data_IF_261788530292
#
_entry.id   IF_261788530292
#
_cell.length_a   1.000
_cell.length_b   1.000
_cell.length_c   1.000
_cell.angle_alpha   90.00
_cell.angle_beta   90.00
_cell.angle_gamma   90.00
#
_symmetry.space_group_name_H-M   'P 1'
#
loop_
_entity.id
_entity.type
_entity.pdbx_description
1 polymer ?
#
# COMPACT_ATOMS: atom_id res chain seq x y z
N UNK A 1 54.37 -5.78 -1.94
CA UNK A 1 54.82 -7.46 -1.99
C UNK A 1 53.29 -7.78 -1.83
N UNK A 2 53.15 -8.21 -3.18
CA UNK A 2 51.90 -9.02 -3.20
C UNK A 2 52.26 -10.82 -2.53
N UNK A 3 51.38 -11.42 -2.18
CA UNK A 3 51.47 -12.63 -1.77
C UNK A 3 50.31 -13.20 -2.40
N UNK A 4 50.31 -14.46 -3.26
CA UNK A 4 48.96 -14.93 -3.78
C UNK A 4 49.45 -16.17 -3.25
N UNK A 5 48.24 -16.65 -2.65
CA UNK A 5 47.82 -18.25 -2.37
C UNK A 5 46.50 -18.62 -3.26
N UNK A 6 47.32 -19.33 -4.49
CA UNK A 6 46.61 -20.28 -4.97
C UNK A 6 46.39 -21.65 -3.76
N UNK A 7 44.81 -22.19 -3.84
CA UNK A 7 44.29 -23.54 -3.77
C UNK A 7 44.29 -24.67 -4.59
N UNK A 8 44.23 -25.30 -4.69
CA UNK A 8 44.27 -26.55 -5.59
C UNK A 8 43.42 -27.29 -5.12
N UNK A 9 42.30 -27.64 -6.22
CA UNK A 9 40.88 -28.80 -5.66
C UNK A 9 41.31 -29.77 -6.15
N UNK A 10 41.94 -31.01 -6.15
CA UNK A 10 41.79 -32.23 -6.88
C UNK A 10 40.85 -32.99 -6.57
N UNK A 11 40.19 -33.59 -7.86
CA UNK A 11 39.28 -34.22 -8.19
C UNK A 11 39.55 -35.78 -7.67
N UNK A 12 38.36 -36.69 -7.44
CA UNK A 12 37.88 -37.35 -6.99
C UNK A 12 37.14 -38.24 -8.59
N UNK A 13 37.77 -38.89 -9.23
CA UNK A 13 36.63 -39.94 -10.03
C UNK A 13 36.15 -40.82 -9.30
N UNK A 14 34.60 -40.80 -9.68
CA UNK A 14 33.99 -42.54 -9.19
C UNK A 14 34.22 -44.13 -9.90
N UNK A 15 34.68 -44.52 -10.01
CA UNK A 15 34.06 -45.73 -11.26
C UNK A 15 33.34 -46.97 -10.32
N UNK A 16 32.32 -47.02 -11.40
CA UNK A 16 30.73 -47.91 -11.43
C UNK A 16 31.71 -49.17 -11.34
N UNK A 17 30.70 -49.66 -10.24
CA UNK A 17 30.32 -51.32 -10.48
C UNK A 17 29.27 -51.91 -10.42
N UNK A 18 28.45 -52.72 -11.27
CA UNK A 18 27.47 -53.13 -10.65
C UNK A 18 27.98 -55.07 -10.29
N UNK A 19 27.12 -55.42 -9.72
CA UNK A 19 26.49 -57.03 -9.82
C UNK A 19 25.48 -57.45 -9.93
N UNK A 20 24.76 -58.14 -10.76
CA UNK A 20 23.48 -58.53 -10.56
C UNK A 20 23.30 -60.04 -9.72
N UNK A 21 22.31 -60.02 -9.14
CA UNK A 21 21.61 -61.44 -8.49
C UNK A 21 21.63 -61.44 -7.41
N UNK A 22 20.29 -62.50 -7.05
CA UNK A 22 18.99 -62.66 -7.18
C UNK A 22 18.14 -62.54 -6.65
N UNK A 23 16.69 -63.19 -7.36
CA UNK A 23 15.42 -63.75 -6.73
C UNK A 23 15.56 -63.53 -4.85
N UNK A 24 14.66 -62.75 -3.90
CA UNK A 24 14.13 -63.19 -2.67
C UNK A 24 12.42 -63.53 -3.14
N UNK A 25 12.19 -64.52 -3.29
CA UNK A 25 10.25 -64.46 -2.79
C UNK A 25 9.11 -63.30 -2.04
N UNK A 26 8.73 -62.61 -2.38
CA UNK A 26 7.92 -62.30 -1.65
C UNK A 26 7.47 -62.77 -0.53
N UNK A 27 7.67 -62.63 0.51
CA UNK A 27 6.53 -63.23 1.79
C UNK A 27 5.32 -62.06 1.66
N UNK A 28 4.53 -62.70 1.52
CA UNK A 28 3.17 -62.22 1.46
C UNK A 28 2.58 -61.56 3.65
N UNK A 29 3.20 -59.90 3.54
CA UNK A 29 2.91 -59.49 5.29
C UNK A 29 1.47 -59.77 5.21
N UNK A 30 1.04 -59.88 6.36
CA UNK A 30 -0.57 -60.65 6.96
C UNK A 30 -0.82 -58.85 7.00
N UNK A 31 -2.72 -58.84 6.51
CA UNK A 31 -3.43 -58.04 6.22
C UNK A 31 -3.47 -57.10 7.57
N UNK A 32 -2.45 -56.48 8.59
CA UNK A 32 -3.15 -55.85 9.16
C UNK A 32 -4.05 -54.48 8.93
N UNK A 33 -5.55 -54.84 9.80
CA UNK A 33 -6.42 -53.84 9.48
C UNK A 33 -5.83 -52.43 10.96
N UNK A 34 -5.05 -51.89 10.08
CA UNK A 34 -4.71 -50.77 10.71
C UNK A 34 -4.46 -49.50 9.43
N UNK A 35 -5.87 -49.72 8.98
CA UNK A 35 -6.42 -48.04 8.34
C UNK A 35 -6.19 -47.18 8.91
N UNK A 36 -5.02 -45.97 8.73
CA UNK A 36 -4.87 -44.80 8.87
C UNK A 36 -6.31 -44.20 8.72
N UNK A 37 -7.32 -43.99 9.51
CA UNK A 37 -8.56 -43.75 9.43
C UNK A 37 -7.84 -42.01 9.17
N UNK A 38 -7.27 -41.55 8.17
CA UNK A 38 -7.08 -39.84 7.77
C UNK A 38 -8.76 -39.26 8.16
N UNK A 39 -8.91 -38.86 9.79
CA UNK A 39 -9.85 -38.08 9.74
C UNK A 39 -10.34 -37.21 8.32
N UNK A 40 -11.48 -37.51 8.25
CA UNK A 40 -12.30 -36.88 7.18
C UNK A 40 -11.36 -35.53 7.24
N UNK A 41 -11.01 -35.37 6.19
CA UNK A 41 -10.72 -33.55 5.93
C UNK A 41 -12.72 -32.95 5.93
N UNK A 42 -12.52 -32.11 7.36
CA UNK A 42 -14.24 -31.50 6.57
C UNK A 42 -14.08 -30.98 5.94
N UNK A 43 -15.05 -31.37 5.11
CA UNK A 43 -15.83 -30.68 4.44
C UNK A 43 -15.73 -29.54 4.47
N UNK A 44 -15.80 -28.49 3.42
CA UNK A 44 -15.66 -27.38 3.24
C UNK A 44 -17.38 -27.07 3.55
N UNK A 45 -17.56 -26.46 4.54
CA UNK A 45 -19.03 -26.03 4.66
C UNK A 45 -19.92 -25.72 3.62
N UNK A 46 -21.05 -25.99 3.27
CA UNK A 46 -22.27 -26.15 2.53
C UNK A 46 -22.65 -24.39 2.50
N UNK A 47 -22.52 -23.94 0.57
CA UNK A 47 -21.80 -22.40 1.00
C UNK A 47 -20.89 -21.61 0.83
N UNK A 48 -19.42 -22.52 0.96
CA UNK A 48 -18.01 -22.14 1.27
C UNK A 48 -18.15 -21.62 -0.23
N UNK A 49 -17.32 -19.95 -0.34
CA UNK A 49 -17.55 -19.35 -1.23
C UNK A 49 -16.22 -17.95 -0.76
N UNK A 50 -15.26 -17.92 -1.72
CA UNK A 50 -14.45 -16.67 -1.28
C UNK A 50 -14.51 -15.30 -2.45
N UNK A 51 -15.00 -14.47 -1.98
CA UNK A 51 -15.08 -12.89 -2.78
C UNK A 51 -13.73 -12.89 -3.89
N UNK A 52 -14.74 -12.11 -4.90
CA UNK A 52 -14.05 -12.29 -6.05
C UNK A 52 -12.36 -11.35 -5.92
N UNK A 53 -12.34 -10.56 -4.73
CA UNK A 53 -11.02 -9.89 -4.65
C UNK A 53 -10.34 -10.52 -4.01
N UNK A 54 -10.19 -11.90 -3.78
CA UNK A 54 -9.46 -12.45 -3.42
C UNK A 54 -8.33 -13.08 -4.86
N UNK A 55 -9.10 -13.11 -5.98
CA UNK A 55 -8.58 -13.48 -7.18
C UNK A 55 -8.39 -12.45 -8.18
N UNK A 56 -8.85 -10.93 -8.09
CA UNK A 56 -8.71 -9.89 -8.36
C UNK A 56 -7.34 -9.26 -7.93
N UNK A 57 -6.77 -8.55 -8.91
CA UNK A 57 -5.18 -8.14 -8.28
C UNK A 57 -5.55 -6.74 -7.37
N UNK A 58 -5.03 -6.58 -6.29
CA UNK A 58 -5.13 -5.22 -5.63
C UNK A 58 -5.46 -4.13 -6.54
N UNK A 59 -4.47 -3.80 -6.96
CA UNK A 59 -4.26 -2.45 -7.53
C UNK A 59 -5.23 -2.40 -8.82
N UNK A 60 -6.09 -3.33 -9.60
CA UNK A 60 -7.11 -3.44 -10.56
C UNK A 60 -8.39 -3.48 -9.64
N UNK A 61 -8.49 -3.55 -8.55
CA UNK A 61 -9.67 -3.65 -7.81
C UNK A 61 -9.48 -2.35 -7.01
N UNK A 62 -8.37 -1.66 -6.80
CA UNK A 62 -8.63 -0.12 -6.15
C UNK A 62 -8.98 0.79 -7.61
N UNK A 63 -8.77 0.57 -8.73
CA UNK A 63 -9.12 1.20 -9.79
C UNK A 63 -10.69 1.26 -9.99
N UNK A 64 -11.24 -0.49 -9.84
CA UNK A 64 -12.58 -0.34 -10.12
C UNK A 64 -13.44 0.29 -8.94
N UNK A 65 -12.67 0.64 -7.51
CA UNK A 65 -13.36 1.32 -6.24
C UNK A 65 -13.57 3.15 -7.00
N UNK A 66 -12.39 3.17 -7.33
CA UNK A 66 -11.98 4.88 -7.43
C UNK A 66 -13.26 4.72 -8.95
N UNK A 67 -13.55 4.34 -9.47
CA UNK A 67 -14.30 4.38 -10.64
C UNK A 67 -15.96 4.47 -9.99
N UNK A 68 -16.08 3.22 -9.55
CA UNK A 68 -17.45 2.53 -8.74
C UNK A 68 -17.93 3.68 -7.98
N UNK A 69 -16.92 4.27 -6.80
CA UNK A 69 -17.71 4.65 -5.66
C UNK A 69 -17.35 6.08 -5.59
N UNK A 70 -18.60 7.06 -5.25
CA UNK A 70 -18.66 8.20 -5.20
C UNK A 70 -17.10 9.03 -3.94
N UNK A 71 -16.90 8.41 -3.05
CA UNK A 71 -15.65 8.76 -2.19
C UNK A 71 -14.93 7.27 -1.82
N UNK A 72 -13.92 7.14 -1.57
CA UNK A 72 -13.14 6.02 -0.50
C UNK A 72 -13.01 6.61 0.85
N UNK A 73 -13.56 5.72 1.71
CA UNK A 73 -12.57 6.34 2.61
C UNK A 73 -11.95 4.62 3.33
N UNK A 74 -10.30 5.42 3.59
CA UNK A 74 -9.37 4.42 3.95
C UNK A 74 -8.71 4.34 5.29
N UNK A 75 -9.30 4.15 6.22
CA UNK A 75 -8.74 4.32 7.67
C UNK A 75 -7.22 3.69 8.08
N UNK A 76 -6.51 4.82 8.44
CA UNK A 76 -5.49 4.65 8.96
C UNK A 76 -5.30 3.48 9.49
N UNK A 77 -4.32 1.83 9.17
CA UNK A 77 -3.72 1.19 9.83
C UNK A 77 -2.30 1.26 9.77
N UNK A 78 -1.40 0.52 10.23
CA UNK A 78 0.44 0.19 10.55
C UNK A 78 0.03 -1.44 10.96
N UNK A 79 -0.50 -1.83 11.12
CA UNK A 79 -0.12 -3.85 11.43
C UNK A 79 -1.48 -4.34 10.94
N UNK A 80 -0.75 -5.78 10.95
CA UNK A 80 -2.30 -6.82 10.42
C UNK A 80 -3.40 -6.91 10.76
N UNK A 81 -3.24 -6.39 12.47
CA UNK A 81 -4.57 -6.44 13.54
C UNK A 81 -5.65 -5.34 12.71
N UNK A 82 -4.73 -4.25 12.57
CA UNK A 82 -5.61 -2.57 12.13
C UNK A 82 -6.33 -3.17 10.91
N UNK A 83 -5.73 -3.72 10.11
CA UNK A 83 -6.06 -3.83 8.48
C UNK A 83 -7.12 -5.02 8.74
N UNK A 84 -7.07 -6.40 9.28
CA UNK A 84 -8.47 -7.22 9.78
C UNK A 84 -9.70 -6.36 10.45
N UNK A 85 -9.54 -5.26 11.12
CA UNK A 85 -10.18 -5.18 12.16
C UNK A 85 -11.03 -3.66 10.90
N UNK A 86 -10.43 -3.45 10.46
CA UNK A 86 -10.82 -2.78 8.88
C UNK A 86 -11.76 -3.28 8.00
N UNK A 87 -11.11 -4.75 7.63
CA UNK A 87 -11.79 -5.39 6.39
C UNK A 87 -13.04 -6.23 7.44
N UNK A 88 -12.82 -6.53 8.63
CA UNK A 88 -14.07 -6.72 9.29
C UNK A 88 -15.37 -6.16 9.37
N UNK A 89 -15.06 -4.64 9.41
CA UNK A 89 -16.00 -3.41 9.75
C UNK A 89 -16.53 -3.32 8.40
N UNK A 90 -16.05 -3.85 7.15
CA UNK A 90 -16.20 -3.69 5.68
C UNK A 90 -15.76 -2.29 5.01
N UNK A 91 -14.61 -1.96 5.59
CA UNK A 91 -13.85 -0.64 4.83
C UNK A 91 -13.53 -1.12 4.25
N UNK A 92 -13.55 -0.37 2.38
CA UNK A 92 -13.55 -1.18 1.16
C UNK A 92 -11.92 -0.67 0.33
N UNK A 93 -11.31 0.41 1.72
CA UNK A 93 -9.80 0.49 1.11
C UNK A 93 -9.26 0.67 2.49
N UNK A 94 -7.85 0.59 2.81
CA UNK A 94 -7.33 0.91 4.13
C UNK A 94 -5.78 1.31 3.82
N UNK A 95 -5.52 2.78 4.57
CA UNK A 95 -4.30 3.25 4.12
C UNK A 95 -3.50 2.85 5.23
N UNK A 96 -1.88 2.31 4.96
CA UNK A 96 -0.70 2.21 5.42
C UNK A 96 -0.15 2.95 5.80
N UNK A 97 -0.25 3.98 7.36
CA UNK A 97 0.15 4.85 7.18
C UNK A 97 1.60 4.87 7.77
N UNK A 98 2.17 6.03 7.19
CA UNK A 98 4.06 6.11 7.66
C UNK A 98 4.17 6.64 9.31
N UNK A 99 2.82 7.73 9.07
CA UNK A 99 2.77 8.30 10.68
C UNK A 99 2.64 7.52 11.69
N UNK A 100 1.51 6.66 11.54
CA UNK A 100 1.48 5.06 12.26
C UNK A 100 2.49 4.32 12.59
N UNK A 101 2.64 4.18 11.42
CA UNK A 101 4.07 3.55 11.59
C UNK A 101 5.49 3.36 12.34
N UNK A 102 5.77 4.36 12.45
CA UNK A 102 6.91 5.41 13.31
C UNK A 102 6.48 5.43 14.40
N UNK A 103 5.07 5.59 14.82
CA UNK A 103 4.66 5.49 16.45
C UNK A 103 4.64 4.42 16.79
N UNK A 104 3.84 3.74 16.12
CA UNK A 104 3.56 2.19 16.03
C UNK A 104 4.55 1.18 16.36
N UNK A 105 5.82 1.07 15.47
CA UNK A 105 6.56 0.05 14.99
C UNK A 105 7.95 0.71 15.18
N UNK A 106 8.11 2.11 15.69
CA UNK A 106 9.58 2.57 15.91
C UNK A 106 9.63 3.53 17.28
N UNK A 107 8.36 3.44 18.26
CA UNK A 107 7.64 4.51 19.09
C UNK A 107 8.32 5.81 19.26
N UNK A 108 8.33 6.67 17.78
CA UNK A 108 9.03 7.90 17.25
C UNK A 108 8.31 8.34 17.03
N UNK A 109 8.40 10.05 16.54
CA UNK A 109 7.63 10.63 15.58
C UNK A 109 7.89 10.54 13.99
N UNK A 110 6.90 10.43 13.86
CA UNK A 110 6.85 11.04 11.92
C UNK A 110 8.44 11.85 11.43
N UNK A 111 9.42 11.23 10.86
CA UNK A 111 10.32 11.90 10.40
C UNK A 111 11.45 11.31 10.32
N UNK A 112 11.11 10.77 9.07
CA UNK A 112 12.15 9.95 8.09
C UNK A 112 12.99 8.82 8.90
N UNK A 113 12.29 8.00 9.59
CA UNK A 113 13.27 7.06 10.65
C UNK A 113 13.41 5.70 10.22
N UNK A 114 12.13 5.64 9.66
CA UNK A 114 12.28 4.28 9.26
C UNK A 114 12.19 4.34 7.53
N UNK A 115 12.94 2.88 7.00
CA UNK A 115 13.23 2.71 5.78
C UNK A 115 12.36 2.31 5.01
N UNK A 116 12.22 2.36 2.99
CA UNK A 116 11.37 1.66 2.58
C UNK A 116 11.25 0.27 2.62
N UNK A 117 12.33 -0.65 2.97
CA UNK A 117 11.98 -2.01 3.30
C UNK A 117 11.31 -2.47 5.08
N UNK A 118 11.32 -1.50 6.10
CA UNK A 118 10.85 -1.86 7.16
C UNK A 118 9.16 -1.63 6.95
N UNK A 119 9.31 -0.22 6.25
CA UNK A 119 7.32 -0.09 5.80
C UNK A 119 6.57 -1.15 5.19
N UNK A 120 7.70 -1.66 3.80
CA UNK A 120 7.25 -2.50 2.97
C UNK A 120 7.20 -4.11 3.30
N UNK A 121 7.87 -4.18 4.51
CA UNK A 121 7.44 -5.56 5.07
C UNK A 121 6.27 -5.53 6.09
N UNK A 122 5.78 -4.20 6.70
CA UNK A 122 5.04 -4.06 7.11
C UNK A 122 3.69 -3.96 6.78
N UNK A 123 3.19 -3.76 5.36
CA UNK A 123 2.75 -3.36 4.26
C UNK A 123 2.28 -5.32 3.68
N UNK A 124 3.57 -5.73 3.61
CA UNK A 124 3.40 -7.04 2.84
C UNK A 124 2.66 -8.21 4.21
N UNK A 125 3.03 -7.59 5.33
CA UNK A 125 2.14 -8.55 6.51
C UNK A 125 0.87 -8.49 6.78
N UNK A 126 0.37 -6.64 6.44
CA UNK A 126 -0.80 -6.85 6.51
C UNK A 126 -1.72 -7.16 5.40
N UNK A 127 -1.13 -7.55 3.97
CA UNK A 127 -2.46 -7.66 2.46
C UNK A 127 -1.87 -9.42 3.00
N UNK A 128 -0.70 -10.03 3.52
CA UNK A 128 -1.05 -11.73 3.66
C UNK A 128 -2.12 -11.52 4.92
N UNK A 129 -2.21 -10.59 5.94
CA UNK A 129 -3.15 -11.24 7.07
C UNK A 129 -4.85 -10.85 6.53
N UNK A 130 -4.69 -10.31 5.88
CA UNK A 130 -6.04 -9.61 4.76
C UNK A 130 -6.65 -11.21 4.25
N UNK A 131 -5.83 -11.39 3.44
CA UNK A 131 -5.79 -12.71 2.80
C UNK A 131 -6.26 -14.20 3.42
N UNK A 132 -5.46 -14.28 4.82
CA UNK A 132 -5.83 -15.25 5.43
C UNK A 132 -6.78 -14.83 6.34
N UNK A 133 -7.40 -13.92 6.75
CA UNK A 133 -8.45 -13.72 7.48
C UNK A 133 -9.61 -13.69 6.77
N UNK A 134 -9.66 -13.57 5.57
CA UNK A 134 -11.03 -13.54 4.32
C UNK A 134 -11.19 -15.09 4.50
N UNK A 135 -10.19 -16.03 4.47
CA UNK A 135 -10.45 -17.24 4.68
C UNK A 135 -10.74 -17.95 5.69
N UNK A 136 -10.28 -17.45 6.99
CA UNK A 136 -10.34 -18.39 8.07
C UNK A 136 -12.31 -17.52 8.56
N UNK A 137 -12.71 -16.58 8.00
CA UNK A 137 -13.90 -15.30 8.15
C UNK A 137 -14.89 -16.45 6.88
N UNK A 138 -14.54 -17.24 6.46
CA UNK A 138 -15.37 -17.77 5.16
C UNK A 138 -15.64 -19.26 5.66
N UNK A 139 -14.64 -19.79 6.47
CA UNK A 139 -15.55 -21.06 7.20
C UNK A 139 -16.07 -21.07 8.42
N UNK A 140 -15.80 -19.41 9.40
CA UNK A 140 -16.52 -19.95 10.55
C UNK A 140 -15.82 -20.68 11.37
N UNK A 141 -16.83 -20.54 12.40
CA UNK A 141 -16.28 -21.77 13.83
C UNK A 141 -17.79 -22.12 13.97
N UNK A 142 -18.40 -23.21 14.13
CA UNK A 142 -19.40 -23.99 14.15
C UNK A 142 -19.04 -24.42 14.97
N UNK A 143 -18.31 -25.00 16.03
CA UNK A 143 -17.98 -25.50 17.12
C UNK A 143 -18.28 -24.64 18.37
N UNK A 144 -18.38 -23.10 18.21
CA UNK A 144 -18.71 -22.00 18.54
C UNK A 144 -19.75 -20.85 18.20
N UNK A 145 -20.39 -21.55 17.11
CA UNK A 145 -21.49 -21.02 16.89
C UNK A 145 -21.01 -19.60 15.81
N UNK A 146 -19.90 -19.72 15.60
CA UNK A 146 -19.66 -18.35 14.29
C UNK A 146 -20.13 -18.78 12.91
N UNK A 147 -21.06 -18.13 12.43
CA UNK A 147 -21.39 -18.04 11.26
C UNK A 147 -20.04 -17.45 10.03
N UNK A 148 -20.33 -18.65 8.75
CA UNK A 148 -19.56 -17.99 7.62
C UNK A 148 -20.16 -16.08 7.54
N UNK A 149 -18.86 -15.85 7.41
CA UNK A 149 -18.77 -14.55 6.65
C UNK A 149 -18.20 -13.98 5.63
N UNK A 150 -18.46 -13.92 4.10
CA UNK A 150 -17.79 -13.64 3.14
C UNK A 150 -17.67 -11.90 3.06
N UNK A 151 -16.10 -11.45 3.69
CA UNK A 151 -15.51 -10.21 3.51
C UNK A 151 -14.96 -10.10 2.17
N UNK A 152 -14.62 -8.73 1.27
CA UNK A 152 -14.08 -8.57 0.58
C UNK A 152 -12.38 -7.90 1.02
N UNK A 153 -11.61 -8.31 0.48
CA UNK A 153 -10.27 -7.51 0.77
C UNK A 153 -10.12 -6.35 0.35
N UNK A 154 -9.82 -5.28 0.73
CA UNK A 154 -9.55 -3.86 0.96
C UNK A 154 -8.42 -4.12 0.10
N UNK A 155 -8.03 -3.34 -0.88
CA UNK A 155 -7.38 -3.15 -1.15
C UNK A 155 -6.09 -2.09 -0.64
N UNK A 156 -4.94 -2.26 -0.54
CA UNK A 156 -4.05 -1.66 0.67
C UNK A 156 -3.33 -0.08 -0.34
N UNK A 157 -3.28 1.14 0.28
CA UNK A 157 -2.71 1.91 0.25
C UNK A 157 -1.72 2.29 1.12
N UNK A 158 -0.66 2.73 0.36
CA UNK A 158 0.90 2.80 1.51
C UNK A 158 1.53 4.19 1.09
N UNK A 159 2.45 4.81 2.43
CA UNK A 159 3.32 6.11 2.50
C UNK A 159 4.24 5.66 1.70
N UNK A 160 4.80 6.46 0.91
CA UNK A 160 6.20 6.14 0.56
C UNK A 160 6.98 7.33 0.49
N UNK A 161 6.81 8.07 1.54
CA UNK A 161 6.91 9.79 1.94
C UNK A 161 7.18 10.36 0.48
N UNK A 162 8.78 10.91 1.16
CA UNK A 162 9.42 11.62 -0.62
C UNK A 162 10.60 10.70 -1.25
N UNK A 163 9.74 9.35 -1.43
CA UNK A 163 10.52 8.08 -1.99
C UNK A 163 12.08 7.80 -1.60
N UNK A 164 12.02 8.18 -0.26
CA UNK A 164 13.25 7.15 0.62
C UNK A 164 14.40 8.07 -0.43
N UNK A 165 14.92 8.86 -1.23
CA UNK A 165 15.86 9.36 -2.21
C UNK A 165 15.84 9.89 -2.82
N UNK A 166 16.92 9.31 -4.11
CA UNK A 166 16.53 9.62 -5.36
C UNK A 166 15.65 8.92 -6.14
N UNK A 167 15.43 9.09 -7.33
CA UNK A 167 14.45 8.23 -8.48
C UNK A 167 15.00 6.97 -8.47
N UNK A 168 16.19 6.05 -8.23
CA UNK A 168 16.89 5.15 -7.75
C UNK A 168 16.20 4.38 -6.67
N UNK A 169 15.78 4.86 -5.72
CA UNK A 169 15.30 4.57 -4.31
C UNK A 169 13.76 4.29 -4.70
N UNK A 170 13.04 5.71 -5.21
CA UNK A 170 11.67 5.19 -5.97
C UNK A 170 11.40 4.00 -6.60
N UNK A 171 12.56 3.76 -7.61
CA UNK A 171 12.56 2.68 -8.33
C UNK A 171 12.27 1.24 -7.37
N UNK A 172 12.95 1.35 -6.52
CA UNK A 172 13.00 0.00 -5.60
C UNK A 172 12.06 0.15 -4.88
N UNK A 173 11.80 1.29 -4.46
CA UNK A 173 10.56 1.21 -3.18
C UNK A 173 9.18 0.60 -3.97
N UNK A 174 9.08 1.19 -5.35
CA UNK A 174 7.86 0.69 -6.22
C UNK A 174 7.92 -0.57 -6.04
N UNK A 175 9.01 -1.77 -6.62
CA UNK A 175 9.28 -2.83 -6.94
C UNK A 175 8.67 -3.32 -5.25
N UNK A 176 9.66 -3.04 -4.47
CA UNK A 176 9.04 -3.63 -2.70
C UNK A 176 7.56 -3.50 -2.69
N UNK A 177 6.84 -2.45 -3.24
CA UNK A 177 5.31 -2.31 -2.92
C UNK A 177 4.93 -3.06 -3.53
N UNK A 178 4.88 -3.27 -4.85
CA UNK A 178 4.26 -3.96 -5.87
C UNK A 178 4.67 -5.96 -5.84
N UNK A 179 5.58 -5.62 -5.23
CA UNK A 179 5.89 -7.08 -4.87
C UNK A 179 5.20 -7.50 -3.06
N UNK A 180 4.78 -6.62 -2.46
CA UNK A 180 4.08 -7.18 -1.36
C UNK A 180 2.53 -7.02 -1.82
N UNK A 181 2.13 -6.61 -2.96
CA UNK A 181 0.64 -6.71 -3.15
C UNK A 181 0.08 -5.47 -3.07
N UNK A 182 0.74 -4.30 -2.64
CA UNK A 182 -0.21 -3.40 -2.34
C UNK A 182 -0.53 -2.57 -3.49
N UNK A 183 -1.85 -2.12 -3.74
CA UNK A 183 -2.55 -1.61 -4.62
C UNK A 183 -2.40 -0.15 -5.09
N UNK A 184 -1.75 1.01 -4.49
CA UNK A 184 -1.54 2.53 -4.23
C UNK A 184 -0.67 2.75 -3.59
N UNK A 185 -0.01 4.11 -3.89
CA UNK A 185 1.37 4.33 -2.65
C UNK A 185 0.99 5.88 -3.36
N UNK A 186 1.43 6.90 -2.25
CA UNK A 186 1.60 8.14 -2.06
C UNK A 186 3.07 8.68 -2.28
N UNK A 187 3.32 9.42 -2.97
CA UNK A 187 4.61 10.06 -3.00
C UNK A 187 4.32 11.69 -2.81
N UNK A 188 5.28 12.41 -2.01
CA UNK A 188 5.33 13.87 -1.90
C UNK A 188 6.49 14.47 -2.27
N UNK A 189 6.14 15.79 -2.57
CA UNK A 189 7.63 16.72 -3.04
C UNK A 189 8.55 17.26 -2.30
N UNK A 190 8.47 16.31 -0.69
CA UNK A 190 9.17 17.10 0.05
C UNK A 190 10.89 16.76 -0.17
N UNK A 191 11.64 17.56 0.34
CA UNK A 191 13.42 17.37 0.32
C UNK A 191 13.23 16.75 1.66
N UNK A 192 14.12 15.62 1.42
CA UNK A 192 14.99 14.63 2.57
C UNK A 192 16.09 15.76 3.88
N UNK A 193 16.15 15.50 4.75
CA UNK A 193 14.95 14.35 5.29
C UNK A 193 13.75 15.02 5.66
N UNK A 194 12.21 14.52 5.24
CA UNK A 194 10.87 14.63 4.98
C UNK A 194 10.35 15.16 6.54
N UNK A 195 9.04 15.48 6.65
CA UNK A 195 8.88 16.32 8.42
C UNK A 195 7.16 15.59 7.75
N UNK A 196 6.89 15.30 8.93
CA UNK A 196 5.18 15.02 9.17
C UNK A 196 4.16 16.47 8.57
N UNK A 197 3.64 16.46 7.56
CA UNK A 197 2.92 17.16 6.74
C UNK A 197 2.23 18.32 7.58
N UNK A 198 1.96 18.31 8.78
CA UNK A 198 1.17 18.93 9.64
C UNK A 198 2.42 19.67 10.52
N UNK A 199 3.71 19.07 10.75
CA UNK A 199 5.08 20.27 10.89
C UNK A 199 5.25 21.29 10.02
N UNK A 200 5.64 22.42 10.34
CA UNK A 200 6.50 23.50 9.85
C UNK A 200 7.67 23.01 9.30
N UNK A 201 8.01 24.23 8.61
CA UNK A 201 9.58 23.67 8.17
C UNK A 201 9.74 23.10 6.69
N UNK A 202 8.98 22.86 6.24
CA UNK A 202 9.25 21.43 5.28
C UNK A 202 9.85 22.61 3.56
N UNK A 203 10.53 21.99 3.02
CA UNK A 203 11.29 22.31 1.70
C UNK A 203 10.64 21.24 0.53
N UNK A 204 10.65 22.30 -0.21
CA UNK A 204 10.05 21.44 -1.36
C UNK A 204 11.43 20.84 -2.47
N UNK A 205 11.31 19.64 -3.05
CA UNK A 205 11.90 19.56 -4.83
C UNK A 205 11.48 19.71 -5.54
N UNK A 206 12.29 20.80 -6.37
CA UNK A 206 12.02 21.26 -7.49
C UNK A 206 10.71 20.33 -8.27
N UNK A 207 9.53 21.08 -8.99
CA UNK A 207 8.39 19.85 -9.48
C UNK A 207 9.11 19.34 -10.63
N UNK A 208 10.05 19.55 -11.56
CA UNK A 208 10.37 18.14 -12.51
C UNK A 208 10.98 16.94 -12.12
N UNK A 209 11.94 17.60 -10.35
CA UNK A 209 12.95 16.38 -10.47
C UNK A 209 11.02 15.42 -9.34
N UNK A 210 10.26 16.17 -8.92
CA UNK A 210 8.80 15.42 -8.36
C UNK A 210 8.43 14.24 -9.79
N UNK A 211 7.89 15.25 -10.71
CA UNK A 211 8.03 14.51 -12.03
C UNK A 211 8.59 13.40 -12.58
N UNK A 212 9.69 13.76 -12.43
CA UNK A 212 11.15 12.33 -12.50
C UNK A 212 10.44 11.38 -11.90
N UNK A 213 10.10 11.30 -10.56
CA UNK A 213 10.18 10.58 -9.31
C UNK A 213 8.86 9.65 -9.65
N UNK A 214 7.79 10.38 -10.31
CA UNK A 214 6.63 10.12 -10.56
C UNK A 214 6.79 9.11 -11.78
N UNK A 215 7.59 9.24 -12.82
CA UNK A 215 7.66 8.67 -13.89
C UNK A 215 8.09 7.48 -13.52
N UNK A 216 9.55 7.63 -12.68
CA UNK A 216 10.12 6.11 -12.43
C UNK A 216 9.07 5.11 -11.62
N UNK A 217 8.18 5.41 -10.86
CA UNK A 217 7.46 4.47 -9.79
C UNK A 217 6.44 4.00 -10.66
N UNK A 218 5.80 4.74 -11.88
CA UNK A 218 5.01 4.42 -13.06
C UNK A 218 5.85 3.15 -13.89
N UNK A 219 7.01 3.37 -14.40
CA UNK A 219 7.77 3.02 -15.10
C UNK A 219 8.11 1.49 -14.61
N UNK A 220 8.38 1.64 -13.54
CA UNK A 220 8.60 -0.08 -12.76
C UNK A 220 7.35 -0.52 -12.37
N UNK A 221 6.34 -0.04 -12.11
CA UNK A 221 4.53 -1.12 -11.63
C UNK A 221 4.64 -1.25 -13.19
N UNK A 222 4.45 -0.81 -14.31
CA UNK A 222 4.92 -1.62 -15.60
C UNK A 222 5.89 -2.36 -15.85
N UNK A 223 6.95 -2.42 -16.07
CA UNK A 223 7.53 -3.26 -15.94
C UNK A 223 7.70 -4.70 -15.15
N UNK A 224 6.98 -4.41 -14.57
CA UNK A 224 6.62 -5.49 -13.24
C UNK A 224 4.84 -6.20 -13.54
N UNK A 225 4.96 -5.42 -14.65
CA UNK A 225 3.24 -5.94 -15.19
C UNK A 225 2.07 -5.78 -14.83
N UNK A 226 2.32 -4.41 -13.55
CA UNK A 226 1.02 -4.22 -13.00
C UNK A 226 0.58 -2.63 -13.23
N UNK A 227 0.20 -2.70 -14.78
CA UNK A 227 -0.15 -1.32 -15.24
C UNK A 227 -1.38 -0.37 -14.24
N UNK A 228 -2.13 -1.27 -13.03
CA UNK A 228 -3.31 -0.58 -12.62
C UNK A 228 -2.61 -0.52 -11.35
N UNK A 229 -1.32 -0.23 -11.03
CA UNK A 229 -0.82 0.51 -9.69
C UNK A 229 -0.97 2.02 -9.73
N UNK A 230 -2.02 2.15 -8.56
CA UNK A 230 -2.25 3.61 -8.43
C UNK A 230 -1.23 4.52 -7.97
N UNK A 231 -1.07 5.53 -8.35
CA UNK A 231 -0.33 6.42 -7.81
C UNK A 231 -0.82 8.13 -7.59
N UNK A 232 -0.50 7.86 -6.53
CA UNK A 232 -1.01 9.85 -6.19
C UNK A 232 -0.15 10.05 -5.39
N UNK A 233 -0.19 11.56 -6.26
CA UNK A 233 1.25 12.91 -6.14
C UNK A 233 0.60 13.38 -5.15
N UNK A 234 1.75 13.84 -3.82
CA UNK A 234 0.91 14.63 -2.93
C UNK A 234 2.10 15.94 -2.98
N UNK A 235 1.83 16.91 -2.39
CA UNK A 235 2.14 18.11 -2.79
C UNK A 235 2.30 18.56 -1.46
N UNK A 236 2.81 19.34 -0.52
CA UNK A 236 2.94 19.78 0.78
C UNK A 236 3.01 21.47 0.34
N UNK A 237 2.85 21.92 -0.71
CA UNK A 237 3.42 23.28 -1.10
C UNK A 237 2.33 24.44 -0.46
N UNK A 238 0.98 23.89 0.14
CA UNK A 238 0.09 25.06 1.26
C UNK A 238 1.24 25.58 1.95
N UNK A 239 1.97 24.59 2.95
CA UNK A 239 2.50 25.19 4.18
C UNK A 239 4.21 24.41 4.43
N UNK A 240 5.11 25.06 2.75
CA UNK A 240 6.03 24.78 2.36
C UNK A 240 6.96 26.31 3.21
N UNK A 241 7.86 26.28 3.22
CA UNK A 241 8.96 27.07 3.81
C UNK A 241 9.14 28.34 2.73
N UNK A 242 8.53 27.77 1.25
CA UNK A 242 9.24 28.61 -0.15
C UNK A 242 7.64 29.03 -0.16
N UNK A 243 6.53 29.29 0.44
CA UNK A 243 5.38 29.53 0.79
C UNK A 243 4.97 30.29 2.25
N UNK A 244 5.26 31.63 2.85
CA UNK A 244 5.56 32.12 4.11
C UNK A 244 4.12 32.35 4.41
N UNK A 245 3.82 32.93 3.27
CA UNK A 245 1.91 33.68 3.13
C UNK A 245 0.94 32.65 2.84
N UNK A 246 -0.05 32.37 3.88
CA UNK A 246 -1.01 31.32 2.98
C UNK A 246 -1.56 31.32 1.76
N UNK A 247 -2.38 32.62 1.26
CA UNK A 247 -2.45 32.41 0.05
C UNK A 247 -1.66 32.04 -1.22
N UNK A 248 -0.14 32.67 -0.87
CA UNK A 248 1.09 32.20 -1.47
C UNK A 248 1.28 30.37 -1.76
N UNK A 249 1.04 30.18 -0.36
CA UNK A 249 0.75 28.24 -0.32
C UNK A 249 0.01 27.42 -1.24
N UNK A 250 -1.12 28.29 -0.89
CA UNK A 250 -2.34 27.71 -2.33
C UNK A 250 -1.75 27.98 -3.62
N UNK A 251 -1.49 29.01 -4.30
CA UNK A 251 -1.06 29.19 -5.33
C UNK A 251 0.32 28.38 -5.88
N UNK A 252 1.17 28.17 -4.73
CA UNK A 252 2.05 27.03 -4.79
C UNK A 252 1.53 25.34 -5.00
N UNK A 253 0.67 25.06 -4.30
CA UNK A 253 0.10 23.84 -4.51
C UNK A 253 -0.50 24.01 -5.53
N UNK A 254 -1.45 24.85 -5.79
CA UNK A 254 -1.98 24.73 -7.29
C UNK A 254 -1.33 24.43 -8.48
N UNK A 255 -0.15 25.31 -8.87
CA UNK A 255 1.02 25.24 -9.45
C UNK A 255 1.40 23.63 -9.65
N UNK A 256 1.75 23.40 -8.65
CA UNK A 256 2.37 21.83 -8.35
C UNK A 256 1.29 20.94 -8.95
N UNK A 257 0.66 20.86 -8.33
CA UNK A 257 -0.44 19.49 -8.48
C UNK A 257 -0.88 19.84 -10.45
N UNK A 258 -0.93 20.89 -10.93
CA UNK A 258 -1.58 21.01 -12.45
C UNK A 258 -0.19 20.20 -12.68
N UNK A 259 1.12 20.81 -12.39
CA UNK A 259 2.05 20.21 -13.47
C UNK A 259 2.48 18.27 -13.22
N UNK A 260 1.67 18.30 -12.32
CA UNK A 260 1.85 16.69 -11.73
C UNK A 260 0.89 16.42 -12.87
N UNK A 261 0.04 16.73 -13.00
CA UNK A 261 -1.05 16.69 -13.50
C UNK A 261 -0.79 16.42 -15.30
N UNK A 262 -0.58 17.57 -15.75
CA UNK A 262 0.18 17.67 -17.27
C UNK A 262 1.31 16.82 -17.13
N UNK A 263 2.20 16.24 -16.40
CA UNK A 263 3.02 15.03 -16.93
C UNK A 263 2.30 13.66 -17.33
N UNK A 264 0.59 13.59 -16.99
CA UNK A 264 -0.03 12.28 -17.51
C UNK A 264 0.48 11.11 -16.68
N UNK A 265 1.02 11.13 -15.28
CA UNK A 265 1.66 9.91 -14.52
C UNK A 265 1.01 9.74 -13.31
N UNK A 266 0.44 10.44 -12.19
CA UNK A 266 -0.14 10.38 -11.58
C UNK A 266 -2.25 10.05 -11.26
N UNK A 267 -2.45 9.22 -10.91
CA UNK A 267 -4.15 8.93 -10.81
C UNK A 267 -4.87 9.72 -10.35
N UNK A 268 -4.28 10.34 -8.72
CA UNK A 268 -4.71 11.47 -8.26
C UNK A 268 -3.50 11.97 -7.67
N UNK A 269 -4.03 13.42 -7.72
CA UNK A 269 -3.26 14.06 -6.92
C UNK A 269 -3.91 14.84 -5.49
N UNK A 270 -2.86 14.74 -4.48
CA UNK A 270 -2.89 15.04 -2.73
C UNK A 270 -2.31 16.68 -2.59
N UNK A 271 -3.22 17.33 -2.34
CA UNK A 271 -2.34 18.53 -1.74
C UNK A 271 -2.88 18.40 -0.38
N UNK A 272 -1.79 18.53 0.72
CA UNK A 272 -1.45 18.49 2.15
C UNK A 272 -2.24 19.60 2.54
N UNK A 273 -3.42 19.55 3.33
CA UNK A 273 -4.08 20.77 4.22
C UNK A 273 -3.71 20.62 5.61
N UNK A 274 -3.33 21.73 6.35
CA UNK A 274 -3.30 21.57 7.92
C UNK A 274 -4.27 21.76 8.83
N UNK A 275 -5.61 22.13 7.67
CA UNK A 275 -6.65 21.80 8.22
C UNK A 275 -8.00 21.33 7.62
N UNK A 276 -9.24 21.26 7.67
CA UNK A 276 -10.14 21.18 7.49
C UNK A 276 -10.72 22.61 6.86
N UNK A 277 -10.41 23.51 6.66
CA UNK A 277 -11.04 24.88 6.08
C UNK A 277 -11.36 24.59 5.13
N UNK A 278 -12.69 25.03 4.78
CA UNK A 278 -13.34 24.85 3.36
C UNK A 278 -12.64 25.56 2.40
N UNK A 279 -12.46 27.07 2.57
CA UNK A 279 -12.33 27.87 1.94
C UNK A 279 -11.21 27.63 0.85
N UNK A 280 -9.82 27.07 1.46
CA UNK A 280 -8.59 26.31 0.43
C UNK A 280 -9.09 25.27 -0.16
N UNK A 281 -9.94 24.81 0.75
CA UNK A 281 -10.32 23.34 -0.17
C UNK A 281 -11.32 23.43 -1.68
N UNK A 282 -12.41 24.22 -1.74
CA UNK A 282 -13.15 24.74 -2.39
C UNK A 282 -12.16 25.61 -3.44
N UNK A 283 -11.04 26.52 -3.10
CA UNK A 283 -10.59 27.65 -3.81
C UNK A 283 -9.52 26.04 -4.95
N UNK A 284 -8.53 25.24 -4.12
CA UNK A 284 -7.49 24.26 -4.67
C UNK A 284 -8.45 23.35 -5.73
N UNK A 285 -9.81 22.76 -5.62
CA UNK A 285 -10.41 22.03 -6.32
C UNK A 285 -10.57 21.98 -7.07
N UNK A 286 -11.10 23.62 -7.38
CA UNK A 286 -11.92 24.59 -8.34
C UNK A 286 -10.82 24.47 -9.22
N UNK A 287 -9.64 25.07 -8.99
CA UNK A 287 -8.75 25.41 -9.86
C UNK A 287 -8.01 24.57 -10.36
N UNK A 288 -7.55 23.21 -9.48
CA UNK A 288 -6.93 22.43 -10.54
C UNK A 288 -8.22 21.44 -11.37
N UNK A 289 -9.61 21.32 -11.20
CA UNK A 289 -10.38 21.12 -11.92
C UNK A 289 -11.12 22.03 -13.44
N UNK A 290 -10.85 23.05 -13.43
CA UNK A 290 -10.84 23.87 -14.42
C UNK A 290 -9.75 23.56 -15.41
N UNK A 291 -8.93 23.26 -15.37
CA UNK A 291 -7.97 22.54 -16.03
C UNK A 291 -8.07 21.27 -16.64
N UNK A 292 -8.14 20.26 -15.80
CA UNK A 292 -8.51 18.71 -15.49
C UNK A 292 -9.71 18.49 -15.15
N UNK A 293 -10.97 18.39 -15.69
CA UNK A 293 -12.56 18.51 -15.24
C UNK A 293 -12.23 16.69 -14.61
N UNK A 294 -11.72 15.96 -15.13
CA UNK A 294 -11.99 14.78 -14.63
C UNK A 294 -10.66 14.45 -13.36
N UNK A 295 -10.09 15.56 -13.21
CA UNK A 295 -9.20 14.87 -12.14
C UNK A 295 -9.43 14.36 -10.66
N UNK A 296 -8.71 13.31 -10.37
CA UNK A 296 -9.43 12.97 -9.01
C UNK A 296 -8.18 13.32 -7.63
N UNK A 297 -8.54 13.65 -6.74
CA UNK A 297 -7.69 14.16 -5.49
C UNK A 297 -8.26 13.28 -4.26
N UNK A 298 -6.90 13.10 -3.16
CA UNK A 298 -7.55 12.45 -2.03
C UNK A 298 -7.31 13.61 -0.99
N UNK A 299 -7.77 13.34 0.05
CA UNK A 299 -7.76 13.92 1.00
C UNK A 299 -7.23 13.68 2.53
N UNK A 300 -6.20 14.00 3.33
CA UNK A 300 -6.27 13.58 4.67
C UNK A 300 -7.32 13.79 6.20
N UNK A 301 -7.86 13.35 6.20
CA UNK A 301 -8.60 13.33 7.59
C UNK A 301 -8.17 13.63 8.74
N UNK A 302 -7.49 14.25 9.13
CA UNK A 302 -6.57 13.76 10.41
C UNK A 302 -6.87 14.25 11.43
N UNK A 303 -6.87 13.98 12.45
CA UNK A 303 -7.11 14.30 14.17
C UNK A 303 -6.45 15.46 14.46
N UNK A 304 -5.24 16.05 13.65
CA UNK A 304 -4.58 16.93 14.26
C UNK A 304 -5.40 18.02 13.72
N UNK A 305 -6.47 18.15 12.45
CA UNK A 305 -7.44 19.14 12.31
C UNK A 305 -8.02 19.72 13.57
N UNK A 306 -8.66 19.15 14.76
CA UNK A 306 -9.22 19.04 15.76
C UNK A 306 -10.93 19.40 15.28
N UNK A 307 -11.55 18.88 13.68
CA UNK A 307 -12.48 18.39 13.25
C UNK A 307 -13.65 18.22 14.33
N UNK A 308 -13.73 17.74 15.15
CA UNK A 308 -14.00 17.45 16.28
C UNK A 308 -14.78 18.57 17.03
N UNK A 309 -14.03 19.83 17.00
CA UNK A 309 -14.49 20.77 17.39
C UNK A 309 -15.13 22.00 16.77
N UNK A 310 -15.66 21.63 15.44
CA UNK A 310 -16.23 22.60 14.52
C UNK A 310 -17.55 22.25 14.30
N UNK A 311 -18.40 23.30 14.52
CA UNK A 311 -19.72 22.99 14.56
C UNK A 311 -19.88 22.65 13.44
N UNK A 312 -19.43 23.09 12.16
CA UNK A 312 -19.82 22.26 10.58
C UNK A 312 -18.90 22.04 9.84
N UNK A 313 -17.89 20.74 10.39
CA UNK A 313 -16.75 20.37 9.77
C UNK A 313 -17.79 19.94 8.02
N UNK A 314 -16.54 19.65 7.53
CA UNK A 314 -16.86 19.65 5.76
C UNK A 314 -16.87 17.71 5.67
N UNK A 315 -18.26 17.46 5.44
CA UNK A 315 -18.30 15.96 5.26
C UNK A 315 -17.59 15.13 4.06
N UNK A 316 -17.51 13.74 4.52
CA UNK A 316 -17.23 13.36 2.97
C UNK A 316 -17.97 13.25 1.46
N UNK A 317 -18.97 13.36 1.85
CA UNK A 317 -20.11 13.74 1.01
C UNK A 317 -19.39 14.93 0.22
N UNK A 318 -19.25 15.90 0.84
CA UNK A 318 -19.12 17.39 0.19
C UNK A 318 -17.40 17.20 -0.41
N UNK A 319 -16.43 16.57 0.35
CA UNK A 319 -15.70 16.60 -0.35
C UNK A 319 -15.06 15.27 -1.85
N UNK A 320 -16.36 14.07 -1.55
CA UNK A 320 -16.79 13.75 -2.98
C UNK A 320 -17.19 14.84 -3.94
N UNK A 321 -18.00 15.72 -4.00
CA UNK A 321 -18.71 16.21 -5.00
C UNK A 321 -17.36 17.47 -5.19
N UNK A 322 -16.51 17.78 -4.95
CA UNK A 322 -15.09 18.86 -5.01
C UNK A 322 -14.17 17.77 -5.64
N UNK A 323 -14.40 16.33 -6.07
CA UNK A 323 -13.66 15.46 -6.55
C UNK A 323 -12.68 14.62 -5.65
N UNK A 324 -12.39 14.91 -4.13
CA UNK A 324 -11.86 14.12 -3.58
C UNK A 324 -12.75 12.38 -3.79
N UNK A 325 -11.55 11.43 -3.42
CA UNK A 325 -11.91 10.00 -4.11
C UNK A 325 -11.41 9.21 -2.27
#
# INVERSE_FOLDING_TARGET
PASSMTSTITGMTSTNTDPSGPDRAAAAAPAGEGGLHLASTPLLPDGFHVPASRWTRPSTRMRQLLDGEAYLFGPGVYDAMGAQLAMYHGFKAVYFSGYSFAIGHLGTTDMDLYTSVEIADGARRAVSALRKFQLTMAVGDPEKGVAPKHLEIPPVIVDMDAGYGNIFNVARTTELYVNAGVAAAHIEDQVLPKRCGHIGGKALVPAPEMVGKLRMARAVANDLGNEDFVIIARTDGLSAVDAPEPARGLELAIDRALRYLDSGVPDLVWCEFPTSDRGPLEEWSAAVTKRFPDARFAFNWSSSFKWFNDPDPVTFAQLGEMGFK
#
